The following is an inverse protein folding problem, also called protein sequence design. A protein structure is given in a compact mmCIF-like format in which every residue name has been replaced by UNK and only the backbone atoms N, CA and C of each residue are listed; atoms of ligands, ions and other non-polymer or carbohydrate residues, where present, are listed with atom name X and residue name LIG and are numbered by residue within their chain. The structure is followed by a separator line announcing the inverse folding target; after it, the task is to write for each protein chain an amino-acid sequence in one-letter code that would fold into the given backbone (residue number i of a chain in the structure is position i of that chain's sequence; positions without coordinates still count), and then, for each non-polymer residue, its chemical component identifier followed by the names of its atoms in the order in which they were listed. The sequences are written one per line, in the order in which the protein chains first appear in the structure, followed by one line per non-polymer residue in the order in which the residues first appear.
data_IF_812776241800
#
_entry.id   IF_812776241800
#
_cell.length_a   1.000
_cell.length_b   1.000
_cell.length_c   1.000
_cell.angle_alpha   90.00
_cell.angle_beta   90.00
_cell.angle_gamma   90.00
#
_symmetry.space_group_name_H-M   'P 1'
#
loop_
_entity.id
_entity.type
_entity.pdbx_description
1 polymer ?
#
# COMPACT_ATOMS: atom_id res chain seq x y z
N UNK A 1 21.81 62.73 16.53
CA UNK A 1 20.84 62.32 16.28
C UNK A 1 20.63 61.72 14.75
N UNK A 2 20.54 60.60 15.08
CA UNK A 2 20.32 59.83 14.50
C UNK A 2 19.09 59.57 13.31
N UNK A 3 19.56 60.15 11.52
CA UNK A 3 18.60 60.08 10.64
C UNK A 3 17.91 58.99 10.47
N UNK A 4 16.96 58.20 10.76
CA UNK A 4 16.35 57.46 10.29
C UNK A 4 15.40 57.55 8.88
N UNK A 5 16.56 56.38 8.08
CA UNK A 5 15.56 57.08 6.94
C UNK A 5 14.53 56.67 6.23
N UNK A 6 13.85 57.72 5.75
CA UNK A 6 11.71 57.58 5.52
C UNK A 6 11.44 56.14 5.33
N UNK A 7 12.44 55.36 4.90
CA UNK A 7 11.69 54.01 3.94
C UNK A 7 12.69 52.99 5.11
N UNK A 8 12.82 53.07 6.08
CA UNK A 8 12.76 51.79 7.37
C UNK A 8 11.20 51.55 7.65
N UNK A 9 10.46 52.83 7.69
CA UNK A 9 8.60 52.15 8.05
C UNK A 9 8.50 50.93 6.64
N UNK A 10 8.58 51.59 5.79
CA UNK A 10 8.15 50.63 4.23
C UNK A 10 8.93 49.18 4.71
N UNK A 11 9.97 49.36 4.50
CA UNK A 11 10.37 48.06 5.02
C UNK A 11 10.13 47.16 6.08
N UNK A 12 9.66 48.02 7.56
CA UNK A 12 9.36 46.85 8.21
C UNK A 12 8.13 46.56 7.68
N UNK A 13 7.56 47.52 7.10
CA UNK A 13 5.85 46.69 6.77
C UNK A 13 5.41 45.69 5.63
N UNK A 14 6.54 45.72 4.64
CA UNK A 14 7.00 44.77 3.66
C UNK A 14 6.96 43.40 4.07
N UNK A 15 8.16 43.25 5.35
CA UNK A 15 8.81 42.49 6.05
C UNK A 15 7.85 41.63 6.77
N UNK A 16 7.05 41.92 7.41
CA UNK A 16 6.18 41.81 8.61
C UNK A 16 5.04 41.07 7.49
N UNK A 17 4.36 41.49 6.36
CA UNK A 17 3.44 41.18 5.65
C UNK A 17 3.94 40.32 4.78
N UNK A 18 5.27 39.87 4.70
CA UNK A 18 5.74 38.93 3.45
C UNK A 18 5.92 37.51 4.85
N UNK A 19 6.10 37.78 5.92
CA UNK A 19 6.36 36.31 6.97
C UNK A 19 4.96 36.27 7.38
N UNK A 20 3.87 37.15 7.54
CA UNK A 20 2.71 36.88 7.64
C UNK A 20 1.79 35.97 6.77
N UNK A 21 2.10 36.42 5.83
CA UNK A 21 1.91 35.56 4.03
C UNK A 21 2.16 33.84 3.94
N UNK A 22 3.99 34.06 4.50
CA UNK A 22 4.41 32.52 4.42
C UNK A 22 3.82 31.72 5.82
N UNK A 23 3.58 32.34 6.72
CA UNK A 23 3.13 31.59 8.54
C UNK A 23 1.91 31.45 7.73
N UNK A 24 0.62 32.13 7.26
CA UNK A 24 -0.37 31.58 7.15
C UNK A 24 -0.56 30.69 5.79
N UNK A 25 0.66 30.59 4.84
CA UNK A 25 0.92 29.25 3.69
C UNK A 25 0.84 28.33 4.36
N UNK A 26 1.86 28.44 5.31
CA UNK A 26 2.10 26.92 5.82
C UNK A 26 1.25 26.36 7.24
N UNK A 27 0.67 27.40 7.81
CA UNK A 27 -0.37 26.73 8.75
C UNK A 27 -1.77 26.33 7.82
N UNK A 28 -1.96 26.87 6.70
CA UNK A 28 -3.37 26.31 5.27
C UNK A 28 -2.80 25.06 5.00
N UNK A 29 -1.33 24.43 4.67
CA UNK A 29 -1.49 23.74 4.28
C UNK A 29 -0.65 22.09 5.36
N UNK A 30 -0.64 22.47 6.55
CA UNK A 30 -1.35 21.60 7.66
C UNK A 30 -2.32 21.39 7.78
N UNK A 31 -3.59 22.51 7.57
CA UNK A 31 -5.13 21.82 7.95
C UNK A 31 -5.03 20.86 6.79
N UNK A 32 -4.88 21.76 5.38
CA UNK A 32 -4.94 20.39 3.86
C UNK A 32 -4.32 19.25 4.51
N UNK A 33 -3.18 18.76 4.86
CA UNK A 33 -2.53 18.05 5.33
C UNK A 33 -3.46 16.76 6.25
N UNK A 34 -3.93 17.68 7.38
CA UNK A 34 -4.55 17.02 8.34
C UNK A 34 -6.31 16.43 8.18
N UNK A 35 -6.77 17.51 7.34
CA UNK A 35 -8.00 17.16 6.44
C UNK A 35 -7.84 16.01 5.32
N UNK A 36 -7.00 15.98 4.69
CA UNK A 36 -6.81 14.98 3.89
C UNK A 36 -6.86 13.26 4.43
N UNK A 37 -5.94 13.42 5.43
CA UNK A 37 -5.93 12.19 6.36
C UNK A 37 -6.93 11.77 6.71
N UNK A 38 -7.91 12.57 7.43
CA UNK A 38 -9.33 12.33 8.45
C UNK A 38 -10.24 12.38 7.00
N UNK A 39 -10.50 12.63 5.58
CA UNK A 39 -11.02 12.36 4.65
C UNK A 39 -10.78 11.27 3.79
N UNK A 40 -9.54 10.39 3.59
CA UNK A 40 -9.17 9.85 3.37
C UNK A 40 -9.63 8.16 3.82
N UNK A 41 -9.15 8.69 5.26
CA UNK A 41 -9.78 7.07 6.61
C UNK A 41 -11.36 6.70 6.26
N UNK A 42 -11.96 8.02 6.56
CA UNK A 42 -13.61 8.07 6.12
C UNK A 42 -14.51 7.65 5.33
N UNK A 43 -13.82 7.99 3.75
CA UNK A 43 -14.01 7.62 2.92
C UNK A 43 -13.89 5.81 2.40
N UNK A 44 -12.56 5.03 3.17
CA UNK A 44 -12.38 4.29 2.88
C UNK A 44 -13.53 3.34 3.98
N UNK A 45 -13.53 3.79 5.15
CA UNK A 45 -14.69 3.42 5.80
C UNK A 45 -15.82 3.14 5.52
N UNK A 46 -16.38 4.17 4.45
CA UNK A 46 -17.69 3.94 3.99
C UNK A 46 -17.89 3.18 2.63
N UNK A 47 -16.71 3.07 2.33
CA UNK A 47 -16.89 2.07 1.13
C UNK A 47 -16.25 0.75 1.92
N UNK A 48 -15.86 0.61 2.76
CA UNK A 48 -15.67 -0.89 3.36
C UNK A 48 -17.35 -1.15 4.27
N UNK A 49 -18.24 -0.36 4.71
CA UNK A 49 -19.47 -0.42 5.25
C UNK A 49 -20.41 -0.63 3.93
N UNK A 50 -20.57 -0.46 2.85
CA UNK A 50 -21.07 -0.46 1.56
C UNK A 50 -20.42 -1.82 1.08
N UNK A 51 -19.54 -2.45 1.33
CA UNK A 51 -19.20 -3.96 0.92
C UNK A 51 -19.73 -4.63 2.05
N UNK A 52 -20.33 -4.40 2.79
CA UNK A 52 -20.70 -5.04 3.91
C UNK A 52 -20.20 -5.79 5.28
N UNK A 53 -18.78 -5.65 5.27
CA UNK A 53 -17.83 -5.50 5.83
C UNK A 53 -18.04 -4.91 7.33
N UNK A 54 -18.70 -5.04 8.04
CA UNK A 54 -18.95 -4.02 8.92
C UNK A 54 -17.56 -4.61 10.30
N UNK A 55 -17.33 -5.99 10.60
CA UNK A 55 -16.73 -5.84 11.45
C UNK A 55 -15.11 -5.22 11.26
N UNK A 56 -14.54 -5.42 9.91
CA UNK A 56 -13.12 -4.41 9.75
C UNK A 56 -13.55 -2.82 10.07
N UNK A 57 -14.77 -2.52 9.43
CA UNK A 57 -14.83 -1.13 9.15
C UNK A 57 -15.40 -0.52 10.38
N UNK A 58 -15.65 -1.34 11.83
CA UNK A 58 -15.43 -0.86 13.04
C UNK A 58 -14.45 -1.18 13.89
N UNK A 59 -13.46 -1.46 13.59
CA UNK A 59 -12.06 -1.69 14.36
C UNK A 59 -11.69 -0.25 14.26
N UNK A 60 -11.11 0.06 15.80
CA UNK A 60 -10.52 1.59 16.17
C UNK A 60 -9.32 1.41 15.29
N UNK A 61 -8.56 0.25 14.98
CA UNK A 61 -7.46 0.63 13.96
C UNK A 61 -7.26 0.40 12.83
N UNK A 62 -7.80 1.04 11.58
CA UNK A 62 -8.00 0.65 10.51
C UNK A 62 -6.90 1.27 9.53
N UNK A 63 -5.92 2.21 10.10
CA UNK A 63 -5.00 2.69 9.80
C UNK A 63 -3.60 2.04 9.68
N UNK A 64 -3.20 1.47 8.68
CA UNK A 64 -1.98 0.53 8.62
C UNK A 64 -0.99 1.95 8.56
N UNK A 65 0.21 1.62 9.27
CA UNK A 65 0.75 2.57 9.35
C UNK A 65 2.03 2.14 8.02
N UNK A 66 2.70 3.23 7.53
CA UNK A 66 3.67 3.41 6.31
C UNK A 66 4.70 2.45 6.58
N UNK A 67 5.48 1.93 7.60
CA UNK A 67 6.24 0.93 7.51
C UNK A 67 6.09 -0.15 8.02
N UNK A 68 4.44 -0.44 8.22
CA UNK A 68 3.66 -2.04 7.92
C UNK A 68 3.60 -2.28 6.46
N UNK A 69 3.72 -0.33 5.29
CA UNK A 69 3.24 -1.16 4.04
C UNK A 69 4.50 -1.59 3.53
N UNK A 70 5.76 -0.20 4.26
CA UNK A 70 6.98 -0.37 3.58
C UNK A 70 7.57 -2.14 3.43
N UNK A 71 7.60 -2.52 5.13
CA UNK A 71 8.27 -3.63 5.57
C UNK A 71 7.36 -5.16 4.60
N UNK A 72 5.62 -4.80 4.45
CA UNK A 72 4.92 -6.04 3.74
C UNK A 72 6.00 -5.83 1.72
N UNK A 73 5.83 -4.56 1.28
CA UNK A 73 6.25 -4.14 -0.08
C UNK A 73 7.76 -4.93 0.31
N UNK A 74 8.88 -4.42 1.01
CA UNK A 74 10.54 -5.29 1.13
C UNK A 74 10.12 -6.82 1.10
N UNK A 75 9.35 -7.55 1.73
CA UNK A 75 8.97 -8.57 1.92
C UNK A 75 8.96 -9.49 0.04
N UNK A 76 7.84 -8.73 0.15
CA UNK A 76 7.25 -9.16 -1.72
C UNK A 76 8.47 -8.91 -2.38
N UNK A 77 9.20 -7.74 -2.17
CA UNK A 77 10.51 -7.60 -3.28
C UNK A 77 10.92 -8.38 -3.24
N UNK A 78 11.76 -8.74 -1.72
CA UNK A 78 12.84 -9.48 -1.63
C UNK A 78 12.30 -11.48 -1.62
N UNK A 79 10.90 -11.34 -1.85
CA UNK A 79 10.40 -12.62 -2.79
C UNK A 79 10.52 -13.11 -4.01
N UNK A 80 10.91 -11.90 -4.59
CA UNK A 80 10.29 -12.03 -6.17
C UNK A 80 11.48 -12.70 -6.65
N UNK A 81 12.56 -12.44 -6.36
CA UNK A 81 14.29 -12.72 -6.61
C UNK A 81 14.58 -14.23 -5.75
N UNK A 82 13.74 -14.87 -5.18
CA UNK A 82 14.12 -16.39 -4.60
C UNK A 82 13.36 -17.21 -5.16
N UNK A 83 12.56 -16.67 -6.06
CA UNK A 83 12.24 -17.85 -7.35
C UNK A 83 13.44 -18.29 -8.01
N UNK A 84 13.77 -19.43 -8.42
CA UNK A 84 14.62 -20.28 -9.17
C UNK A 84 14.57 -19.61 -10.63
N UNK A 85 16.04 -19.13 -10.71
CA UNK A 85 16.01 -19.15 -12.53
C UNK A 85 15.42 -20.72 -13.11
N UNK A 86 13.90 -20.60 -13.57
CA UNK A 86 13.81 -22.20 -14.44
C UNK A 86 14.48 -22.11 -15.72
N UNK A 87 15.02 -23.40 -16.16
CA UNK A 87 15.80 -23.22 -17.11
C UNK A 87 14.74 -23.31 -18.37
N UNK A 88 13.15 -23.00 -17.86
CA UNK A 88 12.55 -23.09 -19.57
C UNK A 88 12.49 -24.41 -20.31
N UNK A 89 13.31 -25.04 -20.16
CA UNK A 89 13.42 -26.47 -20.79
C UNK A 89 12.84 -27.75 -19.90
N UNK A 90 11.38 -27.71 -20.37
CA UNK A 90 10.31 -28.68 -19.64
C UNK A 90 10.96 -30.05 -20.49
N UNK A 91 11.56 -30.91 -19.78
CA UNK A 91 11.72 -31.79 -20.64
C UNK A 91 11.11 -33.26 -20.25
N UNK A 92 9.75 -33.38 -20.91
CA UNK A 92 8.63 -34.55 -21.08
C UNK A 92 9.68 -35.54 -21.77
N UNK A 93 9.83 -35.89 -20.39
CA UNK A 93 10.21 -37.79 -21.11
C UNK A 93 8.71 -38.61 -20.86
N UNK A 94 8.28 -38.59 -22.43
CA UNK A 94 7.20 -39.75 -22.66
C UNK A 94 8.09 -40.89 -22.69
N UNK A 95 7.58 -40.99 -21.49
CA UNK A 95 7.43 -43.28 -21.43
C UNK A 95 6.31 -43.47 -22.45
N UNK A 96 6.77 -44.62 -23.18
CA UNK A 96 5.47 -45.11 -23.97
C UNK A 96 4.42 -45.74 -23.52
N UNK A 97 3.91 -45.33 -21.76
CA UNK A 97 3.02 -45.84 -21.64
C UNK A 97 1.55 -44.65 -21.84
N UNK A 98 0.66 -45.87 -22.77
CA UNK A 98 -0.55 -45.38 -23.02
C UNK A 98 -1.59 -45.09 -22.02
N UNK A 99 -1.20 -44.90 -20.76
CA UNK A 99 -1.80 -44.98 -19.57
C UNK A 99 -1.10 -43.89 -18.42
N UNK A 100 -1.99 -42.69 -18.09
CA UNK A 100 -1.47 -41.86 -16.97
C UNK A 100 -1.46 -43.37 -15.64
N UNK A 101 -0.17 -43.12 -14.98
CA UNK A 101 -0.50 -43.70 -14.04
C UNK A 101 -1.24 -43.42 -12.77
N UNK A 102 -1.32 -42.14 -12.82
CA UNK A 102 -2.42 -41.52 -11.86
C UNK A 102 -4.12 -41.98 -12.13
N UNK A 103 -4.32 -42.29 -13.07
CA UNK A 103 -5.85 -43.22 -13.33
C UNK A 103 -5.91 -44.67 -14.16
N UNK A 104 -4.76 -45.39 -13.35
CA UNK A 104 -4.58 -46.98 -14.43
C UNK A 104 -5.51 -48.01 -13.76
N UNK A 105 -7.31 -47.61 -14.22
CA UNK A 105 -8.04 -48.74 -13.40
C UNK A 105 -8.08 -50.28 -12.96
N UNK A 106 -6.78 -50.33 -13.53
CA UNK A 106 -5.72 -52.01 -13.20
C UNK A 106 -5.87 -52.53 -12.10
N UNK A 107 -5.53 -51.26 -10.86
CA UNK A 107 -4.94 -51.27 -9.86
C UNK A 107 -6.30 -51.40 -8.97
N UNK A 108 -7.30 -50.72 -9.46
CA UNK A 108 -8.42 -50.55 -9.19
C UNK A 108 -9.20 -51.81 -8.42
N UNK A 109 -9.39 -52.84 -9.49
CA UNK A 109 -9.84 -54.10 -9.59
C UNK A 109 -9.48 -55.00 -7.81
N UNK A 110 -10.09 -55.15 -7.57
CA UNK A 110 -10.38 -56.35 -6.36
C UNK A 110 -10.46 -57.12 -7.16
N UNK A 111 -9.90 -58.32 -7.31
CA UNK A 111 -10.44 -59.79 -7.66
C UNK A 111 -11.05 -60.57 -6.40
N UNK A 112 -12.68 -60.09 -6.61
CA UNK A 112 -13.21 -60.94 -5.83
C UNK A 112 -13.66 -62.57 -5.89
N UNK A 113 -12.18 -63.20 -5.35
CA UNK A 113 -12.30 -65.05 -5.37
C UNK A 113 -13.32 -65.01 -4.68
N UNK A 114 -14.61 -65.96 -5.92
CA UNK A 114 -15.81 -66.96 -5.37
C UNK A 114 -15.50 -68.38 -4.49
#
# INVERSE_FOLDING_TARGET
MIATPENFSEGLVITLVGYSIVFSALVTLFFVFNSLSKVLNTKIRNRLRKEGKHEIADLPNIDVTGEETAAVAMALYLMTDVHDEESGVITIKRDSKTYSPWSSKIYGLRRFSR
#
